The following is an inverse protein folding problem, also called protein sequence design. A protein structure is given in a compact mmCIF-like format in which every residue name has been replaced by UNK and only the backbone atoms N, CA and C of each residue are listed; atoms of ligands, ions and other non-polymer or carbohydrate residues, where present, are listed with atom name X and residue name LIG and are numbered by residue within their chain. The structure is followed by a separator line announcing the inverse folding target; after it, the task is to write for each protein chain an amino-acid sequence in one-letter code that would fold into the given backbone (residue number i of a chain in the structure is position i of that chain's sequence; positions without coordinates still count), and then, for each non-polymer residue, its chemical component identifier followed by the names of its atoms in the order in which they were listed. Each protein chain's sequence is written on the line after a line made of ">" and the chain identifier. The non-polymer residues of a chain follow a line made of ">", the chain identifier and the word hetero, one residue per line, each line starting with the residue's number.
data_IF_234108470582
#
_entry.id   IF_234108470582
#
_cell.length_a   1.000
_cell.length_b   1.000
_cell.length_c   1.000
_cell.angle_alpha   90.00
_cell.angle_beta   90.00
_cell.angle_gamma   90.00
#
_symmetry.space_group_name_H-M   'P 1'
#
loop_
_entity.id
_entity.type
_entity.pdbx_description
1 polymer ?
#
# COMPACT_ATOMS: atom_id res chain seq x y z
N UNK A 1 10.12 -16.96 21.54
CA UNK A 1 11.52 -17.66 20.94
C UNK A 1 12.54 -16.03 19.98
N UNK A 2 13.59 -16.33 19.60
CA UNK A 2 14.35 -15.47 19.45
C UNK A 2 14.55 -15.92 17.96
N UNK A 3 14.49 -14.51 17.02
CA UNK A 3 15.10 -14.30 15.82
C UNK A 3 16.44 -15.32 15.35
N UNK A 4 17.28 -15.44 16.36
CA UNK A 4 18.67 -16.11 16.40
C UNK A 4 18.57 -17.41 15.67
N UNK A 5 17.23 -18.18 16.65
CA UNK A 5 17.68 -19.75 16.41
C UNK A 5 16.73 -19.80 15.01
N UNK A 6 16.61 -19.51 14.12
CA UNK A 6 16.15 -19.64 12.45
C UNK A 6 17.08 -20.65 11.67
N UNK A 7 16.23 -21.68 11.33
CA UNK A 7 17.55 -22.70 10.39
C UNK A 7 17.78 -22.18 9.06
N UNK A 8 18.83 -22.46 8.55
CA UNK A 8 19.27 -21.84 7.33
C UNK A 8 19.12 -22.50 6.06
N UNK A 9 18.61 -23.78 6.36
CA UNK A 9 17.24 -24.28 5.09
C UNK A 9 16.07 -23.18 4.69
N UNK A 10 15.72 -22.38 5.46
CA UNK A 10 14.10 -21.20 5.46
C UNK A 10 14.72 -20.62 3.99
N UNK A 11 15.88 -19.98 4.46
CA UNK A 11 16.55 -18.87 3.41
C UNK A 11 16.32 -19.44 1.62
N UNK A 12 16.69 -20.89 1.57
CA UNK A 12 16.56 -20.95 -0.05
C UNK A 12 15.31 -21.75 -0.01
N UNK A 13 14.08 -21.66 0.51
CA UNK A 13 12.94 -21.68 -0.28
C UNK A 13 12.14 -20.14 -0.31
N UNK A 14 12.44 -19.22 0.23
CA UNK A 14 11.93 -17.94 0.29
C UNK A 14 12.76 -17.14 -1.62
N UNK A 15 14.17 -17.70 -1.41
CA UNK A 15 14.10 -17.03 -2.90
C UNK A 15 14.43 -17.85 -4.09
N UNK A 16 13.82 -19.30 -3.72
CA UNK A 16 13.22 -20.57 -4.87
C UNK A 16 11.76 -19.52 -5.28
N UNK A 17 11.02 -19.58 -4.49
CA UNK A 17 9.37 -18.79 -4.43
C UNK A 17 9.41 -17.53 -5.39
N UNK A 18 10.49 -16.14 -4.70
CA UNK A 18 10.66 -15.35 -5.57
C UNK A 18 11.10 -15.20 -7.04
N UNK A 19 11.72 -16.09 -7.22
CA UNK A 19 12.51 -16.55 -8.74
C UNK A 19 11.22 -16.78 -9.95
N UNK A 20 10.58 -17.98 -9.34
CA UNK A 20 8.99 -18.38 -10.02
C UNK A 20 8.57 -17.28 -10.09
N UNK A 21 8.04 -16.56 -9.09
CA UNK A 21 6.84 -15.00 -9.14
C UNK A 21 7.46 -14.26 -10.07
N UNK A 22 8.53 -13.90 -11.06
CA UNK A 22 9.00 -13.63 -11.02
C UNK A 22 9.33 -13.52 -12.71
N UNK A 23 9.78 -15.22 -12.95
CA UNK A 23 9.79 -15.75 -13.88
C UNK A 23 8.23 -15.42 -14.45
N UNK A 24 6.97 -16.34 -14.01
CA UNK A 24 5.40 -16.30 -14.31
C UNK A 24 5.27 -14.92 -14.54
N UNK A 25 5.66 -13.49 -13.97
CA UNK A 25 5.34 -12.63 -14.55
C UNK A 25 6.23 -11.58 -16.01
N UNK A 26 7.54 -12.16 -15.62
CA UNK A 26 8.28 -11.26 -16.79
C UNK A 26 7.92 -12.59 -18.27
N UNK A 27 7.31 -13.52 -17.86
CA UNK A 27 7.76 -14.44 -18.71
C UNK A 27 5.82 -14.06 -20.15
N UNK A 28 4.97 -14.00 -19.83
CA UNK A 28 3.83 -13.02 -20.13
C UNK A 28 4.50 -12.15 -21.36
N UNK A 29 5.57 -11.21 -20.12
CA UNK A 29 5.55 -10.04 -20.79
C UNK A 29 6.56 -9.73 -22.21
N UNK A 30 7.37 -10.65 -22.11
CA UNK A 30 8.43 -11.32 -23.41
C UNK A 30 7.29 -11.86 -24.50
N UNK A 31 6.67 -12.65 -24.02
CA UNK A 31 5.73 -13.28 -25.10
C UNK A 31 4.55 -12.13 -25.95
N UNK A 32 4.48 -11.32 -25.55
CA UNK A 32 3.61 -10.01 -25.44
C UNK A 32 4.44 -9.18 -26.31
N UNK A 33 5.84 -8.27 -26.00
CA UNK A 33 6.68 -7.98 -26.59
C UNK A 33 6.94 -8.41 -27.65
N UNK A 34 7.06 -9.72 -27.88
CA UNK A 34 7.81 -10.49 -28.95
C UNK A 34 6.94 -10.82 -29.74
N UNK A 35 5.31 -10.85 -29.91
CA UNK A 35 4.05 -11.21 -30.43
C UNK A 35 4.07 -9.55 -31.10
N UNK A 36 4.14 -8.86 -30.60
CA UNK A 36 3.48 -7.85 -31.18
C UNK A 36 4.43 -6.44 -31.48
N UNK A 37 5.94 -6.18 -30.77
CA UNK A 37 6.87 -5.97 -31.66
C UNK A 37 7.21 -5.83 -33.40
N UNK A 38 7.00 -6.90 -33.45
CA UNK A 38 6.68 -6.98 -35.18
C UNK A 38 5.33 -6.12 -35.75
N UNK A 39 4.42 -5.76 -35.35
CA UNK A 39 3.28 -4.86 -35.57
C UNK A 39 3.13 -4.11 -35.70
N UNK A 40 3.77 -2.96 -34.90
CA UNK A 40 3.14 -1.95 -34.15
C UNK A 40 4.68 -0.87 -34.88
N UNK A 41 3.99 0.23 -35.46
CA UNK A 41 4.70 1.56 -35.72
C UNK A 41 4.60 2.61 -34.69
N UNK A 42 6.24 3.27 -34.81
CA UNK A 42 6.56 3.81 -33.74
C UNK A 42 5.86 5.08 -32.94
N UNK A 43 4.70 5.48 -33.60
CA UNK A 43 3.96 6.53 -33.03
C UNK A 43 2.59 6.33 -32.19
N UNK A 44 2.40 4.99 -31.69
CA UNK A 44 1.39 4.38 -30.60
C UNK A 44 2.40 4.29 -29.14
N UNK A 45 3.12 4.48 -29.10
CA UNK A 45 4.02 4.31 -27.71
C UNK A 45 3.89 5.92 -27.20
N UNK A 46 3.03 6.97 -27.24
CA UNK A 46 2.77 8.00 -26.36
C UNK A 46 1.22 8.30 -25.68
N UNK A 47 0.64 7.04 -26.17
CA UNK A 47 -1.03 6.37 -25.48
C UNK A 47 -0.43 5.81 -24.15
N UNK A 48 0.27 5.17 -24.47
CA UNK A 48 0.82 4.00 -23.06
C UNK A 48 0.98 4.86 -22.31
N UNK A 49 1.79 5.87 -22.40
CA UNK A 49 2.91 6.63 -20.74
C UNK A 49 1.06 7.29 -20.14
N UNK A 50 0.05 7.16 -20.80
CA UNK A 50 -1.30 7.96 -20.10
C UNK A 50 -1.93 6.96 -18.90
N UNK A 51 -1.79 6.13 -19.31
CA UNK A 51 -2.66 4.68 -19.01
C UNK A 51 -2.27 4.28 -17.39
N UNK A 52 -1.08 4.68 -16.92
CA UNK A 52 0.10 3.70 -15.57
C UNK A 52 -0.42 4.53 -14.64
N UNK A 53 -0.97 6.07 -14.78
CA UNK A 53 -1.69 7.02 -13.05
C UNK A 53 -2.24 6.33 -12.79
N UNK A 54 -3.15 5.99 -13.34
CA UNK A 54 -4.99 5.77 -12.30
C UNK A 54 -5.17 4.24 -11.40
N UNK A 55 -4.28 3.41 -11.23
CA UNK A 55 -4.06 2.71 -10.25
C UNK A 55 -3.01 2.97 -9.21
N UNK A 56 -3.19 2.65 -8.10
CA UNK A 56 -2.08 2.09 -7.17
C UNK A 56 -1.49 1.07 -7.26
N UNK A 57 -2.57 -0.33 -7.59
CA UNK A 57 -2.20 -1.49 -8.28
C UNK A 57 -2.15 -1.60 -9.50
N UNK A 58 -1.01 -2.19 -9.64
CA UNK A 58 -0.53 -2.26 -10.96
C UNK A 58 -1.26 -3.49 -11.66
N UNK A 59 -1.93 -4.41 -11.10
CA UNK A 59 -2.68 -5.20 -11.72
C UNK A 59 -3.75 -4.44 -12.66
N UNK A 60 -4.54 -4.00 -11.89
CA UNK A 60 -5.96 -3.24 -12.76
C UNK A 60 -5.11 -2.52 -13.65
N UNK A 61 -3.73 -1.33 -13.51
CA UNK A 61 -3.44 -0.88 -14.52
C UNK A 61 -3.22 -1.90 -16.01
N UNK A 62 -2.28 -3.12 -15.61
CA UNK A 62 -2.57 -3.75 -16.89
C UNK A 62 -3.91 -4.30 -17.63
N UNK A 63 -4.48 -4.48 -17.02
CA UNK A 63 -6.33 -5.05 -17.41
C UNK A 63 -6.72 -3.81 -18.11
N UNK A 64 -6.95 -2.39 -17.70
CA UNK A 64 -7.05 -1.46 -18.49
C UNK A 64 -6.43 -1.34 -19.73
N UNK A 65 -4.63 -1.22 -19.61
CA UNK A 65 -4.73 -1.45 -21.03
C UNK A 65 -4.59 -2.40 -22.16
N UNK A 66 -4.79 -3.74 -21.52
CA UNK A 66 -5.18 -5.27 -22.28
C UNK A 66 -6.69 -4.40 -22.92
N UNK A 67 -7.41 -4.34 -21.86
CA UNK A 67 -9.00 -3.77 -22.82
C UNK A 67 -9.21 -2.70 -23.47
N UNK A 68 -8.26 -1.33 -23.47
CA UNK A 68 -7.94 -0.58 -24.73
C UNK A 68 -7.48 -1.41 -25.83
N UNK A 69 -6.23 -1.82 -26.06
CA UNK A 69 -5.80 -2.45 -26.96
C UNK A 69 -7.00 -3.31 -27.35
N UNK A 70 -7.92 -4.11 -26.65
CA UNK A 70 -8.70 -5.06 -27.37
C UNK A 70 -10.17 -4.68 -28.35
N UNK A 71 -10.29 -3.13 -27.72
CA UNK A 71 -11.30 -2.35 -27.88
C UNK A 71 -11.04 -1.61 -29.20
N UNK A 72 -9.52 -0.87 -29.42
CA UNK A 72 -8.88 0.05 -30.54
C UNK A 72 -9.34 -1.25 -31.29
N UNK A 73 -8.86 -2.29 -31.35
CA UNK A 73 -8.42 -3.79 -32.52
C UNK A 73 -9.95 -4.45 -32.95
N UNK A 74 -11.12 -3.76 -32.32
CA UNK A 74 -12.63 -4.08 -33.27
C UNK A 74 -12.72 -2.61 -33.46
N UNK A 75 -12.58 -1.64 -32.92
CA UNK A 75 -13.43 -0.33 -33.61
C UNK A 75 -12.59 -0.59 -34.92
N UNK A 76 -11.20 -0.80 -35.19
CA UNK A 76 -10.66 -0.44 -36.74
C UNK A 76 -11.24 -1.61 -37.46
N UNK A 77 -11.62 -2.82 -37.36
CA UNK A 77 -12.25 -4.06 -38.24
C UNK A 77 -13.66 -4.04 -38.29
N UNK A 78 -14.41 -2.60 -37.58
CA UNK A 78 -15.42 -2.61 -37.96
C UNK A 78 -16.17 -1.22 -39.09
N UNK A 79 -14.59 -0.88 -39.38
CA UNK A 79 -15.15 0.39 -40.72
C UNK A 79 -14.71 -0.45 -41.60
N UNK A 80 -14.84 -1.42 -41.80
CA UNK A 80 -14.07 -1.85 -43.31
C UNK A 80 -14.71 -3.14 -43.93
N UNK A 81 -16.12 -3.33 -43.41
CA UNK A 81 -16.06 -4.92 -43.61
C UNK A 81 -18.17 -4.28 -43.35
N UNK A 82 -18.96 -4.95 -44.74
CA UNK A 82 -20.40 -5.21 -44.78
C UNK A 82 -20.36 -6.56 -45.06
N UNK A 83 -20.08 -7.83 -44.29
CA UNK A 83 -19.98 -9.04 -44.18
C UNK A 83 -21.11 -9.68 -43.08
N UNK A 84 -22.11 -10.44 -43.77
CA UNK A 84 -23.28 -11.04 -42.24
C UNK A 84 -22.66 -11.56 -41.67
N UNK A 85 -21.38 -12.59 -42.06
CA UNK A 85 -21.16 -13.31 -41.23
C UNK A 85 -20.14 -12.61 -39.78
N UNK A 86 -19.67 -11.69 -40.41
CA UNK A 86 -18.90 -10.77 -39.87
C UNK A 86 -19.72 -10.21 -38.29
N UNK A 87 -20.45 -9.81 -38.77
CA UNK A 87 -22.07 -9.46 -37.39
C UNK A 87 -22.17 -10.13 -36.18
N UNK A 88 -22.02 -11.66 -37.12
CA UNK A 88 -22.16 -12.82 -35.59
C UNK A 88 -21.13 -12.68 -34.87
N UNK A 89 -19.50 -12.58 -35.32
CA UNK A 89 -18.77 -12.72 -34.50
C UNK A 89 -18.67 -11.24 -33.95
N UNK A 90 -18.65 -10.60 -33.78
CA UNK A 90 -18.76 -9.32 -33.51
C UNK A 90 -19.77 -9.35 -31.92
N UNK A 91 -21.39 -9.56 -32.65
CA UNK A 91 -22.00 -10.10 -31.20
C UNK A 91 -21.51 -10.78 -30.07
N UNK A 92 -20.89 -12.13 -30.39
CA UNK A 92 -20.28 -13.10 -29.76
C UNK A 92 -19.03 -11.99 -28.89
N UNK A 93 -18.47 -11.27 -29.40
CA UNK A 93 -16.87 -10.75 -28.74
C UNK A 93 -17.33 -9.41 -27.85
N UNK A 94 -18.50 -8.49 -28.11
CA UNK A 94 -19.07 -8.00 -27.35
C UNK A 94 -19.73 -8.48 -26.08
N UNK A 95 -20.36 -9.49 -26.22
CA UNK A 95 -20.96 -10.61 -25.52
C UNK A 95 -19.77 -11.20 -24.43
N UNK A 96 -18.86 -11.28 -24.55
CA UNK A 96 -17.50 -11.78 -23.80
C UNK A 96 -16.78 -10.47 -23.22
N UNK A 97 -16.77 -9.44 -23.82
CA UNK A 97 -16.51 -8.35 -22.92
C UNK A 97 -16.92 -8.15 -21.65
N UNK A 98 -18.46 -7.77 -22.00
CA UNK A 98 -19.49 -7.58 -20.94
C UNK A 98 -19.38 -7.92 -19.91
N UNK A 99 -19.08 -9.77 -20.18
CA UNK A 99 -19.05 -10.88 -19.02
C UNK A 99 -17.72 -10.78 -18.23
N UNK A 100 -16.54 -10.47 -18.73
CA UNK A 100 -15.74 -10.11 -18.04
C UNK A 100 -15.85 -8.80 -17.05
N UNK A 101 -16.17 -7.92 -17.90
CA UNK A 101 -16.49 -6.72 -17.20
C UNK A 101 -17.12 -6.74 -15.69
N UNK A 102 -18.72 -7.95 -16.34
CA UNK A 102 -19.18 -8.33 -14.89
C UNK A 102 -18.70 -9.20 -13.48
N UNK A 103 -17.40 -10.15 -14.44
CA UNK A 103 -16.79 -10.93 -13.82
C UNK A 103 -15.78 -9.84 -12.82
N UNK A 104 -15.04 -9.22 -12.97
CA UNK A 104 -14.14 -8.15 -12.74
C UNK A 104 -14.98 -7.03 -11.73
N UNK A 105 -16.13 -7.02 -11.94
CA UNK A 105 -17.23 -6.08 -11.03
C UNK A 105 -17.09 -7.01 -10.25
N UNK A 106 -17.56 -8.24 -10.08
CA UNK A 106 -17.72 -9.16 -8.35
C UNK A 106 -16.39 -9.67 -8.25
N UNK A 107 -15.60 -9.50 -8.54
CA UNK A 107 -14.53 -10.42 -8.00
C UNK A 107 -13.77 -8.81 -7.10
N UNK A 108 -14.07 -7.54 -7.64
CA UNK A 108 -13.96 -6.66 -7.11
C UNK A 108 -14.55 -6.12 -5.69
N UNK A 109 -15.96 -6.39 -6.13
CA UNK A 109 -17.28 -6.18 -5.07
C UNK A 109 -16.79 -7.30 -3.79
N UNK A 110 -16.27 -8.52 -4.29
CA UNK A 110 -16.33 -9.89 -3.28
C UNK A 110 -14.94 -9.24 -2.32
N UNK A 111 -14.25 -8.49 -3.12
CA UNK A 111 -12.75 -8.52 -2.16
C UNK A 111 -12.75 -6.94 -1.16
N UNK A 112 -14.14 -6.28 -1.69
CA UNK A 112 -14.13 -5.34 -0.67
C UNK A 112 -15.10 -5.45 0.64
N UNK A 113 -16.23 -6.92 0.40
CA UNK A 113 -17.09 -6.88 1.38
C UNK A 113 -15.96 -7.61 2.37
N UNK A 114 -14.66 -8.39 2.34
CA UNK A 114 -13.89 -9.02 2.79
C UNK A 114 -12.38 -8.43 3.65
N UNK A 115 -12.25 -7.35 2.63
CA UNK A 115 -11.08 -6.55 3.19
C UNK A 115 -11.98 -6.13 4.37
N UNK A 116 -11.75 -6.46 5.63
CA UNK A 116 -12.87 -6.25 6.70
C UNK A 116 -13.02 -5.08 7.17
N UNK A 117 -14.19 -4.85 6.76
CA UNK A 117 -14.53 -3.25 7.86
C UNK A 117 -13.49 -3.04 8.59
N UNK A 118 -12.51 -2.14 8.72
CA UNK A 118 -11.82 -1.75 9.61
C UNK A 118 -12.29 -1.43 10.98
N UNK A 119 -12.65 -2.05 12.07
CA UNK A 119 -13.46 -1.94 12.72
C UNK A 119 -12.86 -0.66 13.76
N UNK A 120 -13.76 0.26 13.33
CA UNK A 120 -13.51 1.21 14.15
C UNK A 120 -14.48 1.19 15.23
N UNK A 121 -12.94 1.35 16.38
CA UNK A 121 -13.36 1.19 17.55
C UNK A 121 -14.17 2.30 18.13
N UNK A 122 -15.20 2.70 18.35
CA UNK A 122 -16.25 4.26 18.59
C UNK A 122 -16.14 4.62 19.31
N UNK A 123 -15.90 3.23 20.87
CA UNK A 123 -15.47 3.97 22.11
C UNK A 123 -14.04 3.03 23.05
N UNK A 124 -13.94 3.78 23.68
CA UNK A 124 -12.62 3.71 24.59
C UNK A 124 -13.37 1.81 25.53
N UNK A 125 -14.44 2.05 25.76
CA UNK A 125 -15.12 0.70 26.18
C UNK A 125 -15.04 -0.54 25.39
N UNK A 126 -14.45 -0.92 23.94
CA UNK A 126 -14.61 -1.68 23.94
C UNK A 126 -13.24 -2.03 23.24
N UNK A 127 -12.50 -1.62 23.81
CA UNK A 127 -10.71 -1.86 23.57
C UNK A 127 -10.19 -3.15 24.09
N UNK A 128 -10.83 -3.34 25.52
CA UNK A 128 -10.73 -4.83 26.64
C UNK A 128 -11.51 -5.55 25.85
N UNK A 129 -12.36 -5.68 25.46
CA UNK A 129 -12.94 -7.25 24.61
C UNK A 129 -12.44 -7.49 23.51
N UNK A 130 -11.04 -6.65 23.07
CA UNK A 130 -10.52 -7.25 21.91
C UNK A 130 -9.77 -8.56 22.11
N UNK A 131 -10.11 -9.83 21.29
CA UNK A 131 -9.11 -10.74 21.66
C UNK A 131 -7.49 -10.72 20.77
N UNK A 132 -7.40 -9.64 19.83
CA UNK A 132 -5.73 -10.03 19.49
C UNK A 132 -5.33 -8.95 20.43
N UNK A 133 -4.29 -8.80 20.82
CA UNK A 133 -3.42 -8.29 21.72
C UNK A 133 -3.03 -7.32 20.66
N UNK A 134 -3.05 -6.94 19.70
CA UNK A 134 -2.32 -6.15 19.18
C UNK A 134 -3.35 -5.11 18.29
N UNK A 135 -4.35 -5.50 18.44
CA UNK A 135 -5.92 -5.10 18.08
C UNK A 135 -6.31 -3.51 19.53
N UNK A 136 -6.22 -4.75 20.57
CA UNK A 136 -6.14 -3.66 21.78
C UNK A 136 -5.02 -2.69 22.38
N UNK A 137 -3.82 -2.97 21.78
CA UNK A 137 -2.80 -2.08 22.35
C UNK A 137 -2.79 -0.88 21.44
N UNK A 138 -3.89 -1.13 19.71
CA UNK A 138 -3.64 -0.24 18.88
C UNK A 138 -4.81 0.52 19.19
N UNK A 139 -6.21 -0.20 19.88
CA UNK A 139 -6.55 0.60 20.14
C UNK A 139 -6.65 1.73 21.61
N UNK A 140 -5.98 1.31 22.77
CA UNK A 140 -5.74 2.01 23.86
C UNK A 140 -4.35 3.39 23.25
N UNK A 141 -3.66 2.80 22.34
CA UNK A 141 -2.75 4.02 21.59
C UNK A 141 -3.19 5.07 21.19
N UNK A 142 -4.15 4.73 20.69
CA UNK A 142 -5.02 5.73 19.18
C UNK A 142 -6.01 6.42 20.25
N UNK A 143 -6.68 6.52 21.18
CA UNK A 143 -7.48 6.69 22.38
C UNK A 143 -6.43 7.76 23.24
N UNK A 144 -5.63 7.30 23.45
CA UNK A 144 -4.45 8.12 24.28
C UNK A 144 -4.14 9.33 23.47
N UNK A 145 -3.56 8.89 21.90
CA UNK A 145 -3.07 10.50 21.59
C UNK A 145 -4.27 10.88 21.10
N UNK A 146 -5.44 10.40 20.67
CA UNK A 146 -6.34 11.51 20.43
C UNK A 146 -7.10 12.04 21.79
N UNK A 147 -7.10 11.54 23.07
CA UNK A 147 -7.67 12.28 23.90
C UNK A 147 -6.49 13.03 24.64
N UNK A 148 -5.32 12.69 24.63
CA UNK A 148 -3.96 13.27 25.32
C UNK A 148 -4.05 12.98 26.12
N UNK A 149 -4.62 10.93 26.97
CA UNK A 149 -4.32 10.83 28.07
C UNK A 149 -3.33 9.76 28.50
N UNK A 150 -1.92 10.47 28.96
CA UNK A 150 -1.16 9.14 29.43
C UNK A 150 -1.28 8.20 29.89
N UNK A 151 -2.70 7.82 30.79
CA UNK A 151 -3.01 6.76 31.91
C UNK A 151 -3.09 5.89 30.82
N UNK A 152 -3.57 6.15 29.64
CA UNK A 152 -4.35 5.23 28.37
C UNK A 152 -3.04 4.00 27.68
N UNK A 153 -1.58 5.13 28.05
CA UNK A 153 -0.51 4.45 27.67
C UNK A 153 0.21 3.18 28.61
N UNK A 154 -0.50 3.06 29.93
CA UNK A 154 0.20 2.15 30.94
C UNK A 154 -0.60 1.22 30.39
N UNK A 155 -1.94 1.14 29.88
CA UNK A 155 -2.79 0.10 29.54
C UNK A 155 -2.39 -0.88 28.01
N UNK A 156 -1.08 -0.46 27.79
CA UNK A 156 -0.44 -1.49 26.30
C UNK A 156 -0.01 -2.73 26.94
N UNK A 157 0.66 -3.78 26.74
CA UNK A 157 1.00 -5.06 27.04
C UNK A 157 2.58 -4.97 27.21
N UNK A 158 3.24 -3.68 26.30
CA UNK A 158 4.27 -3.59 25.94
C UNK A 158 5.28 -4.65 25.38
N UNK A 159 4.41 -5.67 24.73
CA UNK A 159 5.09 -7.30 24.33
C UNK A 159 5.35 -6.73 22.73
N UNK A 160 5.06 -5.90 22.45
CA UNK A 160 5.02 -5.71 20.87
C UNK A 160 6.10 -4.83 20.21
N UNK A 161 7.07 -5.18 19.10
CA UNK A 161 8.25 -4.49 19.22
C UNK A 161 8.52 -3.05 18.33
N UNK A 162 6.95 -2.57 17.81
CA UNK A 162 7.03 -1.40 16.44
C UNK A 162 6.35 -0.32 16.39
N UNK A 163 5.04 -0.88 17.21
CA UNK A 163 4.20 -0.07 16.79
C UNK A 163 3.16 0.67 17.95
N UNK A 164 3.04 0.29 19.22
CA UNK A 164 2.44 0.17 20.34
C UNK A 164 3.00 0.16 21.63
N UNK A 165 4.65 0.41 21.54
CA UNK A 165 5.44 0.83 22.83
C UNK A 165 4.80 1.61 23.89
N UNK A 166 4.93 1.72 25.30
CA UNK A 166 4.47 2.75 26.11
C UNK A 166 5.28 3.77 26.04
N UNK A 167 6.85 4.09 25.67
CA UNK A 167 7.55 4.79 25.39
C UNK A 167 7.38 6.01 24.39
N UNK A 168 6.82 5.23 23.16
CA UNK A 168 6.51 6.01 22.04
C UNK A 168 5.16 6.50 22.55
N UNK A 169 3.75 5.89 22.99
CA UNK A 169 2.87 6.39 23.45
C UNK A 169 2.68 7.99 24.24
N UNK A 170 3.75 7.69 25.25
CA UNK A 170 3.96 8.88 26.52
C UNK A 170 4.87 10.04 25.29
N UNK A 171 5.45 9.65 24.51
CA UNK A 171 6.03 10.65 23.36
C UNK A 171 4.97 11.53 22.67
N UNK A 172 4.30 10.94 22.09
CA UNK A 172 3.37 11.18 21.37
C UNK A 172 2.24 12.28 22.04
N UNK A 173 1.35 11.50 23.32
CA UNK A 173 0.44 12.17 24.46
C UNK A 173 1.23 13.25 24.84
N UNK A 174 2.71 13.14 25.39
CA UNK A 174 3.08 14.44 26.15
C UNK A 174 3.66 14.87 25.54
N UNK A 175 4.19 14.97 24.14
CA UNK A 175 4.77 15.85 23.13
C UNK A 175 6.14 16.12 23.10
N UNK A 176 6.69 14.99 23.73
CA UNK A 176 8.38 14.79 24.04
C UNK A 176 9.12 13.94 23.77
N UNK A 177 10.26 14.19 22.89
CA UNK A 177 10.66 12.92 22.58
C UNK A 177 11.93 12.06 23.24
N UNK A 178 11.61 12.95 24.66
CA UNK A 178 12.66 12.27 25.56
C UNK A 178 12.45 11.13 25.87
N UNK A 179 10.86 10.55 25.96
CA UNK A 179 10.58 9.62 26.00
C UNK A 179 11.08 8.63 24.97
N UNK A 180 12.01 8.20 23.97
CA UNK A 180 12.06 7.44 23.30
C UNK A 180 13.56 7.21 23.54
N UNK A 181 14.31 8.24 24.40
CA UNK A 181 15.44 7.32 24.82
C UNK A 181 15.56 6.34 25.73
N UNK A 182 14.00 6.11 26.05
CA UNK A 182 13.93 4.83 27.21
C UNK A 182 13.60 3.54 26.24
N UNK A 183 13.69 3.45 25.03
CA UNK A 183 13.98 1.90 24.67
C UNK A 183 15.42 1.66 24.83
N UNK A 184 15.32 -0.02 24.66
CA UNK A 184 16.59 -0.19 25.02
C UNK A 184 17.41 -0.58 23.44
N UNK A 185 16.52 -0.93 22.34
CA UNK A 185 16.73 -1.39 21.42
C UNK A 185 16.79 -0.46 20.24
N UNK A 186 18.09 -0.47 19.56
CA UNK A 186 18.24 1.45 18.84
C UNK A 186 17.45 1.20 18.05
N UNK A 187 17.01 0.17 17.21
CA UNK A 187 16.35 0.08 15.79
C UNK A 187 15.02 0.61 16.56
N UNK A 188 14.00 0.40 17.45
CA UNK A 188 12.90 0.96 18.58
C UNK A 188 13.07 1.87 18.91
N UNK A 189 14.06 2.87 19.08
CA UNK A 189 14.31 4.00 19.52
C UNK A 189 14.26 4.53 18.54
N UNK A 190 15.08 4.56 17.31
CA UNK A 190 14.74 5.17 16.38
C UNK A 190 13.52 5.40 15.29
N UNK A 191 13.14 4.14 15.24
CA UNK A 191 11.68 4.20 15.17
C UNK A 191 10.69 5.42 16.01
N UNK A 192 10.53 5.04 17.23
CA UNK A 192 10.47 6.52 18.20
C UNK A 192 10.68 7.68 17.90
N UNK A 193 12.04 8.00 17.60
CA UNK A 193 12.01 9.59 16.97
C UNK A 193 11.86 9.61 15.50
N UNK A 194 11.55 8.64 14.87
CA UNK A 194 10.85 9.15 13.26
C UNK A 194 9.62 9.65 13.79
N UNK A 195 8.53 8.58 14.34
CA UNK A 195 7.18 8.84 14.34
C UNK A 195 6.91 9.86 14.87
N UNK A 196 7.30 10.50 16.15
CA UNK A 196 7.50 11.50 17.09
C UNK A 196 8.06 13.07 16.02
N UNK A 197 9.34 12.80 15.08
CA UNK A 197 9.11 13.85 14.46
C UNK A 197 8.17 14.24 13.55
N UNK A 198 7.73 13.40 12.59
CA UNK A 198 6.64 13.74 11.69
C UNK A 198 5.01 13.98 13.18
N UNK A 199 4.85 13.87 13.71
CA UNK A 199 3.37 14.40 15.14
C UNK A 199 3.90 15.46 15.55
N UNK A 200 5.19 15.39 15.39
CA UNK A 200 5.43 17.32 16.54
C UNK A 200 6.01 18.35 15.11
N UNK A 201 6.08 17.56 14.24
CA UNK A 201 6.42 18.83 12.66
C UNK A 201 8.12 19.39 13.26
N UNK A 202 8.36 18.17 14.04
CA UNK A 202 10.26 18.79 14.13
C UNK A 202 11.41 17.89 13.07
N UNK A 203 11.47 18.36 12.32
CA UNK A 203 12.54 17.61 11.97
C UNK A 203 14.17 17.55 12.07
N UNK A 204 14.26 18.47 13.29
CA UNK A 204 15.62 17.96 14.54
C UNK A 204 15.82 16.96 14.83
N UNK A 205 14.44 15.92 15.14
CA UNK A 205 14.38 15.31 16.00
C UNK A 205 14.87 13.49 15.03
N UNK A 206 14.80 13.86 13.73
CA UNK A 206 16.04 12.78 12.80
C UNK A 206 17.36 12.82 13.20
N UNK A 207 17.79 14.07 13.44
CA UNK A 207 19.22 14.05 13.82
C UNK A 207 19.49 12.74 14.81
N UNK A 208 18.77 12.99 15.88
CA UNK A 208 18.74 11.74 17.16
C UNK A 208 18.52 10.20 16.61
N UNK A 209 18.14 9.82 15.27
CA UNK A 209 18.28 8.65 14.88
C UNK A 209 19.93 8.13 14.58
N UNK A 210 19.93 6.98 14.96
CA UNK A 210 21.23 6.53 15.10
C UNK A 210 21.55 5.61 13.69
N UNK A 211 20.81 5.39 13.13
CA UNK A 211 20.87 4.37 12.07
C UNK A 211 20.95 5.06 10.96
N UNK A 212 21.73 4.93 9.56
CA UNK A 212 21.79 5.94 8.81
C UNK A 212 20.82 5.93 7.86
N UNK A 213 20.34 4.39 7.75
CA UNK A 213 18.78 4.07 6.72
C UNK A 213 17.64 4.70 6.90
N UNK A 214 17.76 4.29 8.83
CA UNK A 214 16.30 5.20 9.27
C UNK A 214 16.56 6.79 9.24
N UNK A 215 17.87 7.16 9.50
CA UNK A 215 17.70 8.76 9.91
C UNK A 215 17.32 8.71 8.33
N UNK A 216 17.86 8.42 7.02
CA UNK A 216 17.95 9.42 5.40
C UNK A 216 16.20 8.62 5.27
N UNK A 217 15.53 7.67 5.86
CA UNK A 217 14.26 7.90 5.67
C UNK A 217 12.82 8.55 6.57
N UNK A 218 13.34 8.94 7.62
CA UNK A 218 12.74 9.78 8.72
C UNK A 218 12.51 11.23 7.84
N UNK A 219 13.91 11.85 7.64
CA UNK A 219 13.78 13.15 6.89
C UNK A 219 12.98 12.91 5.37
N UNK A 220 12.97 11.70 4.37
CA UNK A 220 12.37 11.83 3.64
C UNK A 220 11.06 11.33 3.71
N UNK A 221 10.69 10.65 4.79
CA UNK A 221 9.45 10.63 5.14
C UNK A 221 8.53 12.10 5.73
N UNK A 222 9.26 13.13 6.88
CA UNK A 222 9.46 14.35 7.28
C UNK A 222 8.98 15.43 6.25
N UNK A 223 9.80 15.15 4.94
CA UNK A 223 9.64 16.49 4.07
C UNK A 223 8.15 15.62 2.71
N UNK A 224 8.29 15.07 3.09
CA UNK A 224 6.99 14.23 1.94
C UNK A 224 5.58 14.69 3.01
N UNK A 225 5.52 14.36 4.30
CA UNK A 225 4.13 14.55 5.24
C UNK A 225 4.14 16.29 5.29
N UNK A 226 4.75 17.04 4.94
CA UNK A 226 5.30 18.46 5.26
C UNK A 226 4.53 18.69 3.49
N UNK A 227 4.86 18.27 2.75
CA UNK A 227 4.56 18.98 1.34
C UNK A 227 3.16 18.49 0.86
N UNK A 228 2.52 17.33 1.79
CA UNK A 228 1.23 16.83 1.43
C UNK A 228 0.18 17.79 2.43
N UNK A 229 0.93 18.46 4.03
CA UNK A 229 -0.05 19.33 4.40
C UNK A 229 -0.16 20.87 3.80
N UNK A 230 1.04 21.03 2.88
CA UNK A 230 0.67 22.35 2.21
C UNK A 230 -0.21 22.57 1.22
N UNK A 231 -0.46 21.12 0.49
CA UNK A 231 -1.23 21.00 -0.19
C UNK A 231 -2.65 21.54 -0.14
N UNK A 232 -3.26 20.46 1.16
CA UNK A 232 -4.25 20.12 1.41
C UNK A 232 -4.63 21.94 2.18
N UNK A 233 -4.11 22.32 2.88
CA UNK A 233 -4.44 24.28 3.28
C UNK A 233 -4.60 25.15 2.59
N UNK A 234 -3.65 25.22 1.39
CA UNK A 234 -3.99 25.64 -0.01
C UNK A 234 -5.26 24.98 -0.77
N UNK A 235 -5.54 24.20 -0.70
CA UNK A 235 -7.06 23.71 -0.97
C UNK A 235 -8.20 24.22 -0.14
N UNK A 236 -8.39 24.32 1.41
CA UNK A 236 -8.88 24.53 1.78
C UNK A 236 -9.29 26.49 2.08
N UNK A 237 -8.77 27.42 1.19
CA UNK A 237 -8.33 28.73 1.11
C UNK A 237 -8.79 29.03 0.18
N UNK A 238 -9.21 27.78 -0.98
CA UNK A 238 -9.47 28.31 -2.56
C UNK A 238 -11.00 28.39 -2.64
#
# INVERSE_FOLDING_TARGET
>A
MRWKDWPNWSKGIIIGMCINIIGSLLFPYLIFFGFFGSWLNFEQYSLMGFAVIISENPLISWIIVLTISALAGLLFDLEHKKNKEKKKRLIIFAILLVVMLVIEVLIFGYSWKNSGTFQTWDTLQDCPGLKLPEAKDSCFFNFAVENNDPSLCYKLSGDYPYSTSTPLCLAKVNRDASYCNNYPNEDERDNCFEGVSIDLLDRSLCNRVINPESKNYCFRAFDEFVSINEIKINESNS
#
